data_IF_191280071950
#
_entry.id   IF_191280071950
#
_cell.length_a   1.000
_cell.length_b   1.000
_cell.length_c   1.000
_cell.angle_alpha   90.00
_cell.angle_beta   90.00
_cell.angle_gamma   90.00
#
_symmetry.space_group_name_H-M   'P 1'
#
loop_
_entity.id
_entity.type
_entity.pdbx_description
1 polymer ?
#
# COMPACT_ATOMS: atom_id res chain seq x y z
N UNK A 1 -9.29 15.53 -7.41
CA UNK A 1 -9.86 14.75 -6.32
C UNK A 1 -9.62 13.13 -6.66
N UNK A 2 -8.95 12.09 -6.50
CA UNK A 2 -8.29 11.06 -6.65
C UNK A 2 -9.57 10.42 -6.34
N UNK A 3 -9.86 8.97 -7.58
CA UNK A 3 -11.31 8.54 -7.61
C UNK A 3 -10.35 6.61 -7.65
N UNK A 4 -11.22 5.69 -7.35
CA UNK A 4 -11.23 4.70 -7.48
C UNK A 4 -10.87 3.87 -8.87
N UNK A 5 -11.48 4.54 -9.52
CA UNK A 5 -11.31 4.12 -11.06
C UNK A 5 -9.88 4.25 -11.93
N UNK A 6 -9.38 5.15 -11.02
CA UNK A 6 -7.63 4.91 -11.49
C UNK A 6 -6.79 3.48 -11.57
N UNK A 7 -7.39 2.62 -10.14
CA UNK A 7 -6.72 1.71 -9.71
C UNK A 7 -7.19 0.40 -10.85
N UNK A 8 -8.05 0.63 -11.55
CA UNK A 8 -9.14 -0.47 -12.18
C UNK A 8 -9.37 -1.39 -11.74
N UNK A 9 -10.37 -1.63 -10.56
CA UNK A 9 -10.19 -2.41 -9.95
C UNK A 9 -9.26 -3.14 -8.80
N UNK A 10 -7.93 -2.79 -8.58
CA UNK A 10 -7.34 -3.28 -7.76
C UNK A 10 -7.29 -2.81 -6.24
N UNK A 11 -8.39 -1.73 -6.04
CA UNK A 11 -8.51 -0.76 -5.06
C UNK A 11 -9.47 -1.63 -4.24
N UNK A 12 -9.29 -2.98 -3.27
CA UNK A 12 -10.31 -4.04 -2.80
C UNK A 12 -10.30 -4.01 -1.36
N UNK A 13 -11.68 -3.82 -0.84
CA UNK A 13 -11.43 -3.73 0.71
C UNK A 13 -13.26 -2.76 1.13
N UNK A 14 -13.58 -2.75 2.49
CA UNK A 14 -14.37 -1.56 3.12
C UNK A 14 -14.16 -0.69 2.33
N UNK A 15 -15.33 0.12 2.29
CA UNK A 15 -15.04 1.95 2.07
C UNK A 15 -14.47 2.87 2.92
N UNK A 16 -14.01 2.19 4.09
CA UNK A 16 -12.98 2.83 5.38
C UNK A 16 -11.83 2.75 4.83
N UNK A 17 -11.17 1.61 4.82
CA UNK A 17 -9.59 1.47 3.89
C UNK A 17 -9.12 1.95 2.62
N UNK A 18 -10.62 1.94 1.64
CA UNK A 18 -10.47 3.26 0.66
C UNK A 18 -10.40 4.31 0.62
N UNK A 19 -11.26 4.95 1.12
CA UNK A 19 -11.19 6.48 1.92
C UNK A 19 -9.68 6.46 2.20
N UNK A 20 -8.90 5.68 3.37
CA UNK A 20 -7.58 6.03 3.82
C UNK A 20 -6.41 6.40 2.57
N UNK A 21 -6.75 5.11 1.66
CA UNK A 21 -5.89 5.01 0.40
C UNK A 21 -5.69 6.52 -0.38
N UNK A 22 -7.33 6.96 -0.79
CA UNK A 22 -7.43 7.98 -1.70
C UNK A 22 -6.77 9.26 -0.86
N UNK A 23 -7.13 9.30 0.25
CA UNK A 23 -6.66 10.47 1.08
C UNK A 23 -5.00 10.53 1.28
N UNK A 24 -4.19 9.30 1.49
CA UNK A 24 -2.96 9.46 1.38
C UNK A 24 -2.50 9.93 0.05
N UNK A 25 -2.81 9.28 -1.08
CA UNK A 25 -2.84 9.36 -2.63
C UNK A 25 -2.67 10.61 -3.22
N UNK A 26 -3.66 11.66 -2.26
CA UNK A 26 -4.18 12.88 -2.47
C UNK A 26 -2.90 14.00 -2.36
N UNK A 27 -2.15 13.44 -1.32
CA UNK A 27 -1.09 14.29 -0.84
C UNK A 27 0.23 14.25 -1.60
N UNK A 28 0.39 13.32 -2.80
CA UNK A 28 1.45 12.53 -3.18
C UNK A 28 1.42 13.05 -4.37
N UNK A 29 2.75 13.46 -5.27
CA UNK A 29 2.35 14.02 -6.58
C UNK A 29 2.12 12.64 -7.55
N UNK A 30 1.50 13.35 -8.66
CA UNK A 30 1.01 12.67 -9.92
C UNK A 30 2.24 11.39 -10.54
N UNK A 31 3.21 11.40 -10.04
CA UNK A 31 4.32 10.40 -10.72
C UNK A 31 4.05 9.20 -9.62
N UNK A 32 3.76 8.90 -8.14
CA UNK A 32 3.51 8.42 -7.40
C UNK A 32 2.50 7.89 -7.63
N UNK A 33 1.03 8.88 -7.74
CA UNK A 33 0.08 8.74 -7.85
C UNK A 33 -0.11 7.65 -9.28
N UNK A 34 0.24 7.52 -10.53
CA UNK A 34 0.44 7.23 -11.73
C UNK A 34 0.92 5.70 -11.73
N UNK A 35 2.41 5.49 -10.62
CA UNK A 35 2.92 4.39 -10.52
C UNK A 35 2.00 3.58 -9.78
N UNK A 36 1.40 3.81 -9.04
CA UNK A 36 0.89 3.06 -7.59
C UNK A 36 -0.28 2.51 -8.52
N UNK A 37 -1.31 3.55 -8.77
CA UNK A 37 -2.42 3.05 -8.96
C UNK A 37 -2.58 1.79 -10.56
N UNK A 38 -1.17 1.81 -11.52
CA UNK A 38 -1.01 1.20 -12.19
C UNK A 38 -0.05 -0.29 -11.91
N UNK A 39 0.46 -0.14 -10.80
CA UNK A 39 1.37 -1.34 -10.02
C UNK A 39 0.84 -2.09 -8.57
N UNK A 40 0.07 -1.34 -8.10
CA UNK A 40 -0.37 -1.75 -6.74
C UNK A 40 -1.98 -2.10 -6.64
N UNK A 41 -1.76 -3.40 -6.28
CA UNK A 41 -3.50 -4.06 -5.73
C UNK A 41 -3.06 -3.28 -3.71
N UNK A 42 -4.19 -2.45 -3.66
CA UNK A 42 -4.80 -2.55 -2.23
C UNK A 42 -5.49 -3.55 -1.59
N UNK A 43 -5.57 -4.15 -0.39
CA UNK A 43 -6.09 -5.64 0.11
C UNK A 43 -6.60 -5.33 1.21
N UNK A 44 -7.82 -5.02 1.76
CA UNK A 44 -8.34 -5.81 3.12
C UNK A 44 -9.51 -6.52 3.25
N UNK A 45 -9.85 -6.67 4.36
CA UNK A 45 -11.71 -7.44 4.61
C UNK A 45 -12.40 -6.71 3.89
N UNK A 46 -13.51 -7.20 3.11
CA UNK A 46 -14.68 -7.25 2.56
C UNK A 46 -15.68 -7.07 3.53
N UNK A 47 -17.22 -6.12 3.60
CA UNK A 47 -18.34 -6.28 4.18
C UNK A 47 -18.92 -7.66 3.67
N UNK A 48 -18.99 -7.58 2.18
CA UNK A 48 -20.14 -8.61 1.47
C UNK A 48 -19.08 -9.77 0.46
N UNK A 49 -17.73 -10.10 1.14
CA UNK A 49 -16.55 -11.13 0.33
C UNK A 49 -16.03 -11.79 1.56
N UNK A 50 -16.22 -13.09 1.56
CA UNK A 50 -15.53 -14.06 2.06
C UNK A 50 -14.11 -14.88 1.97
N UNK A 51 -13.80 -14.46 0.73
CA UNK A 51 -12.40 -14.63 0.30
C UNK A 51 -12.15 -14.45 -0.85
N UNK A 52 -11.28 -14.45 -2.02
CA UNK A 52 -10.61 -14.09 -2.98
C UNK A 52 -9.75 -14.83 -3.37
N UNK A 53 -9.27 -14.96 -4.63
CA UNK A 53 -8.17 -15.90 -5.24
C UNK A 53 -7.84 -14.75 -6.31
N UNK A 54 -6.16 -14.56 -6.27
CA UNK A 54 -5.50 -13.91 -7.34
C UNK A 54 -4.62 -15.18 -8.40
N UNK A 55 -4.71 -15.00 -9.49
CA UNK A 55 -4.09 -15.48 -10.14
C UNK A 55 -2.54 -15.18 -10.45
N UNK A 56 -1.17 -15.94 -10.32
CA UNK A 56 -0.21 -15.54 -10.17
C UNK A 56 0.37 -14.83 -11.10
N UNK A 57 -1.02 -14.74 -12.84
CA UNK A 57 -0.57 -14.12 -13.53
C UNK A 57 -1.19 -12.50 -13.14
N UNK A 58 -2.35 -12.05 -12.17
CA UNK A 58 -2.40 -11.21 -11.78
C UNK A 58 -1.74 -10.32 -11.36
N UNK A 59 -1.02 -10.94 -10.28
CA UNK A 59 -0.08 -10.44 -9.40
C UNK A 59 1.63 -10.26 -10.56
N UNK A 60 1.79 -11.16 -11.74
CA UNK A 60 2.81 -10.87 -12.16
C UNK A 60 3.42 -9.35 -12.48
N UNK A 61 4.46 -9.05 -12.19
CA UNK A 61 4.86 -7.74 -12.57
C UNK A 61 4.37 -6.55 -11.21
N UNK A 62 3.16 -6.95 -10.66
CA UNK A 62 2.41 -6.15 -9.78
C UNK A 62 2.97 -6.08 -7.85
N UNK A 63 2.54 -5.51 -7.33
CA UNK A 63 2.39 -4.89 -5.59
C UNK A 63 1.35 -5.43 -5.49
N UNK A 64 1.44 -6.42 -3.84
CA UNK A 64 0.33 -5.88 -3.70
C UNK A 64 0.71 -5.91 -1.84
N UNK A 65 -0.41 -4.73 -1.87
CA UNK A 65 -0.37 -4.45 -0.07
C UNK A 65 -1.82 -4.53 0.43
N UNK A 66 -1.11 -5.64 1.53
CA UNK A 66 -2.28 -5.94 2.49
C UNK A 66 -2.49 -4.92 3.75
N UNK A 67 -3.69 -4.77 3.59
CA UNK A 67 -3.81 -3.74 5.18
C UNK A 67 -4.81 -5.05 6.00
N UNK A 68 -4.39 -5.14 7.02
CA UNK A 68 -5.11 -5.74 8.15
C UNK A 68 -6.16 -5.49 8.62
N UNK A 69 -7.17 -6.34 9.08
CA UNK A 69 -8.32 -5.79 10.30
C UNK A 69 -7.46 -4.58 11.33
N UNK A 70 -7.01 -5.33 12.16
CA UNK A 70 -5.99 -4.68 12.97
C UNK A 70 -5.67 -3.30 12.89
N UNK A 71 -4.98 -3.26 11.83
CA UNK A 71 -4.40 -2.08 11.19
C UNK A 71 -5.63 -0.92 11.21
N UNK A 72 -6.76 -1.29 10.50
CA UNK A 72 -7.96 -0.58 9.99
C UNK A 72 -8.68 0.12 11.50
N UNK A 73 -8.21 -0.60 12.61
CA UNK A 73 -8.87 -0.62 14.10
C UNK A 73 -8.00 0.64 14.51
N UNK A 74 -7.27 0.85 14.28
CA UNK A 74 -6.10 1.95 14.66
C UNK A 74 -6.44 3.66 14.02
N UNK A 75 -6.11 4.53 15.19
CA UNK A 75 -5.90 6.26 14.51
C UNK A 75 -6.20 6.16 13.12
N UNK A 76 -6.85 7.10 12.53
CA UNK A 76 -6.24 7.47 11.07
C UNK A 76 -4.77 8.09 10.80
N UNK A 77 -4.11 8.72 12.09
CA UNK A 77 -2.86 8.89 11.47
C UNK A 77 -2.52 7.66 11.42
N UNK A 78 -2.18 6.95 12.10
CA UNK A 78 -1.55 5.23 12.30
C UNK A 78 -1.82 4.68 10.72
N UNK A 79 -3.26 4.59 10.04
CA UNK A 79 -3.72 4.20 8.80
C UNK A 79 -2.94 4.71 8.05
N UNK A 80 -3.29 5.87 7.70
CA UNK A 80 -2.37 6.35 6.97
C UNK A 80 -0.89 6.92 7.08
N UNK A 81 -0.77 6.69 7.93
CA UNK A 81 0.87 6.46 7.78
C UNK A 81 1.21 5.38 7.29
N UNK A 82 1.26 4.01 7.85
CA UNK A 82 1.44 2.58 7.37
C UNK A 82 1.59 2.55 6.18
N UNK A 83 0.02 3.21 5.27
CA UNK A 83 -0.24 3.35 4.10
C UNK A 83 0.77 3.64 3.33
N UNK A 84 1.37 4.96 3.76
CA UNK A 84 2.39 5.97 2.60
C UNK A 84 3.94 5.20 3.26
N UNK A 85 3.83 4.88 4.24
CA UNK A 85 4.80 3.58 4.44
C UNK A 85 5.35 2.16 3.49
N UNK A 86 4.16 1.68 3.08
CA UNK A 86 4.19 0.66 2.33
C UNK A 86 4.39 0.98 0.93
N UNK A 87 3.26 2.74 0.90
CA UNK A 87 3.56 2.58 -1.12
C UNK A 87 5.20 3.48 -0.57
N UNK A 88 6.06 3.69 0.01
CA UNK A 88 7.49 3.80 0.24
C UNK A 88 8.10 2.71 -0.37
N UNK A 89 7.75 1.66 0.30
CA UNK A 89 8.49 0.38 0.18
C UNK A 89 8.35 -0.37 -1.40
N UNK A 90 7.40 0.00 -2.03
CA UNK A 90 7.16 0.04 -3.13
C UNK A 90 7.89 0.68 -4.06
N UNK A 91 7.87 2.22 -4.04
CA UNK A 91 8.34 3.47 -4.91
C UNK A 91 9.95 3.12 -4.65
N UNK A 92 10.61 2.57 -2.98
CA UNK A 92 11.66 2.99 -3.44
C UNK A 92 12.42 1.82 -4.00
N UNK A 93 11.64 0.71 -4.29
CA UNK A 93 11.76 -0.40 -4.96
C UNK A 93 12.38 -1.58 -3.55
N UNK A 94 12.40 -1.73 -2.44
CA UNK A 94 12.84 -2.61 -1.69
C UNK A 94 12.01 -4.02 -1.59
N UNK A 95 12.86 -4.80 -1.14
CA UNK A 95 12.78 -6.17 -1.55
C UNK A 95 11.97 -6.56 0.07
N UNK A 96 10.37 -7.56 -1.04
CA UNK A 96 10.12 -8.37 0.30
C UNK A 96 10.57 -8.97 0.96
N UNK A 97 10.47 -9.35 2.55
CA UNK A 97 11.13 -9.92 3.07
C UNK A 97 11.43 -11.84 3.02
N UNK A 98 9.39 -11.38 2.43
CA UNK A 98 9.16 -13.22 2.43
C UNK A 98 9.75 -14.30 1.31
N UNK A 99 10.09 -13.65 0.28
CA UNK A 99 10.95 -14.30 -0.82
C UNK A 99 12.74 -14.72 -1.12
N UNK A 100 12.91 -13.36 -0.17
CA UNK A 100 14.56 -12.93 -0.55
C UNK A 100 15.15 -13.16 0.53
N UNK A 101 16.10 -14.00 0.91
CA UNK A 101 17.12 -13.88 2.41
C UNK A 101 17.65 -12.37 2.15
N UNK A 102 17.18 -11.16 3.13
CA UNK A 102 17.80 -10.00 3.41
C UNK A 102 18.42 -10.08 4.34
N UNK A 103 19.68 -9.37 4.66
CA UNK A 103 20.28 -9.05 5.93
C UNK A 103 19.93 -8.33 7.24
N UNK A 104 19.74 -8.38 8.22
CA UNK A 104 19.15 -7.49 9.33
C UNK A 104 19.43 -6.04 9.26
N UNK A 105 20.74 -5.64 8.31
CA UNK A 105 21.65 -3.92 7.74
C UNK A 105 20.31 -3.84 6.71
N UNK A 106 20.37 -4.46 5.89
CA UNK A 106 19.59 -4.28 4.40
C UNK A 106 18.03 -4.07 4.88
N UNK A 107 17.13 -4.69 5.69
CA UNK A 107 16.04 -4.92 6.39
C UNK A 107 15.96 -3.57 7.39
N UNK A 108 16.99 -3.18 7.81
CA UNK A 108 16.87 -1.55 9.06
C UNK A 108 17.04 -0.41 8.13
N UNK A 109 17.89 -0.86 6.90
CA UNK A 109 17.69 0.63 6.20
C UNK A 109 16.37 0.81 5.66
N UNK A 110 16.05 -0.18 4.63
CA UNK A 110 14.60 -0.16 3.89
C UNK A 110 13.25 0.38 5.13
N UNK A 111 13.20 0.07 5.97
CA UNK A 111 12.57 0.35 7.33
C UNK A 111 12.24 2.04 7.40
N UNK A 112 14.33 2.42 7.77
CA UNK A 112 14.23 3.37 7.81
C UNK A 112 14.03 4.69 6.54
N UNK A 113 14.01 4.01 5.43
CA UNK A 113 13.54 4.90 4.05
C UNK A 113 12.52 4.67 3.76
N UNK A 114 11.42 3.86 3.96
CA UNK A 114 10.42 3.95 4.00
C UNK A 114 9.12 4.48 5.26
N UNK A 115 9.97 4.99 6.28
CA UNK A 115 9.78 5.97 7.41
C UNK A 115 9.85 6.97 7.05
N UNK A 116 11.11 7.46 6.30
CA UNK A 116 11.14 8.41 5.69
C UNK A 116 11.10 9.48 4.94
N UNK A 117 10.25 8.09 3.45
CA UNK A 117 9.45 8.50 2.87
C UNK A 117 8.19 9.00 3.49
N UNK A 118 7.56 8.40 4.57
CA UNK A 118 5.62 8.82 4.66
C UNK A 118 6.46 9.75 5.44
N UNK A 119 7.18 10.00 5.88
CA UNK A 119 7.65 11.41 7.14
C UNK A 119 7.60 12.38 5.69
N UNK A 120 8.11 12.75 5.00
CA UNK A 120 8.56 13.46 3.88
C UNK A 120 6.69 13.95 3.56
N UNK A 121 5.83 12.93 3.15
CA UNK A 121 4.78 13.47 2.95
C UNK A 121 3.74 14.06 4.14
N UNK A 122 4.33 14.08 5.31
CA UNK A 122 3.48 14.73 6.30
C UNK A 122 2.66 13.64 7.23
N UNK A 123 3.03 12.17 7.13
CA UNK A 123 2.48 11.63 7.74
C UNK A 123 3.58 10.73 8.78
#
# INVERSE_FOLDING_TARGET
MISQSLFSGKLVGNRRMKKHVLEVLSQMDEKVISFITKKCWFFASMEDAWAFTFTGNDLKNQHLIFLSDELLEESPEQIRYTIAHEIGHVVLGHRNSVLEMQTKKEIKKQEMEADKFARGWGF
#
